data_IF_728005542612
#
_entry.id   IF_728005542612
#
_cell.length_a   1.000
_cell.length_b   1.000
_cell.length_c   1.000
_cell.angle_alpha   90.00
_cell.angle_beta   90.00
_cell.angle_gamma   90.00
#
_symmetry.space_group_name_H-M   'P 1'
#
loop_
_entity.id
_entity.type
_entity.pdbx_description
1 polymer ?
#
# COMPACT_ATOMS: atom_id res chain seq x y z
N UNK A 1 7.04 -9.54 -20.53
CA UNK A 1 5.36 -9.70 -20.80
C UNK A 1 5.52 -9.70 -18.99
N UNK A 2 4.88 -8.14 -18.94
CA UNK A 2 4.29 -7.97 -17.32
C UNK A 2 3.00 -8.57 -17.15
N UNK A 3 2.68 -9.91 -15.98
CA UNK A 3 1.91 -10.84 -15.92
C UNK A 3 0.51 -10.07 -15.94
N UNK A 4 -0.57 -9.95 -16.74
CA UNK A 4 -1.51 -9.08 -16.97
C UNK A 4 -2.80 -9.45 -15.68
N UNK A 5 -2.24 -11.00 -14.76
CA UNK A 5 -3.13 -10.80 -13.60
C UNK A 5 -2.44 -9.68 -12.66
N UNK A 6 -1.12 -10.01 -12.42
CA UNK A 6 -0.40 -8.88 -11.48
C UNK A 6 -1.01 -7.33 -11.52
N UNK A 7 -1.28 -6.66 -12.66
CA UNK A 7 -2.00 -5.72 -13.37
C UNK A 7 -2.97 -5.17 -12.73
N UNK A 8 -3.62 -6.22 -13.17
CA UNK A 8 -4.93 -6.33 -12.60
C UNK A 8 -5.39 -6.71 -11.32
N UNK A 9 -4.96 -7.35 -10.39
CA UNK A 9 -4.69 -7.50 -9.31
C UNK A 9 -4.06 -6.60 -8.30
N UNK A 10 -3.61 -5.71 -8.79
CA UNK A 10 -3.09 -4.50 -8.40
C UNK A 10 -3.79 -2.82 -8.18
N UNK A 11 -4.65 -3.14 -9.76
CA UNK A 11 -6.03 -2.59 -10.14
C UNK A 11 -7.17 -3.14 -9.47
N UNK A 12 -7.60 -3.96 -9.09
CA UNK A 12 -8.60 -4.84 -8.40
C UNK A 12 -8.80 -4.28 -6.61
N UNK A 13 -6.99 -4.27 -5.83
CA UNK A 13 -6.46 -3.79 -4.79
C UNK A 13 -6.63 -2.82 -4.62
N UNK A 14 -6.25 -1.79 -5.70
CA UNK A 14 -6.31 -0.14 -5.52
C UNK A 14 -7.25 0.41 -5.80
N UNK A 15 -8.00 -0.04 -6.78
CA UNK A 15 -9.18 0.51 -7.46
C UNK A 15 -10.54 0.33 -6.31
N UNK A 16 -10.20 -0.29 -4.92
CA UNK A 16 -11.40 -0.55 -4.36
C UNK A 16 -11.42 0.90 -3.18
N UNK A 17 -10.99 2.00 -3.36
CA UNK A 17 -10.85 3.24 -2.62
C UNK A 17 -12.69 3.53 -2.13
N UNK A 18 -13.39 3.30 -3.11
CA UNK A 18 -14.94 3.47 -2.62
C UNK A 18 -15.65 2.79 -1.64
N UNK A 19 -14.68 1.66 -1.19
CA UNK A 19 -15.48 0.92 -0.03
C UNK A 19 -14.61 1.27 1.50
N UNK A 20 -15.13 1.28 2.67
CA UNK A 20 -14.35 1.94 3.92
C UNK A 20 -15.44 0.95 5.03
N UNK A 21 -14.25 0.68 5.88
CA UNK A 21 -15.02 -0.58 6.81
C UNK A 21 -14.87 0.82 7.85
N UNK A 22 -15.87 -0.03 9.03
CA UNK A 22 -16.16 0.12 10.22
C UNK A 22 -15.09 -0.55 11.22
N UNK A 23 -14.69 0.50 12.35
CA UNK A 23 -13.97 -0.05 13.76
C UNK A 23 -14.48 -1.31 13.96
N UNK A 24 -15.59 -2.25 14.44
CA UNK A 24 -15.85 -3.14 14.38
C UNK A 24 -15.65 -4.34 12.99
N UNK A 25 -15.76 -3.73 11.88
CA UNK A 25 -15.28 -4.54 10.59
C UNK A 25 -14.23 -5.55 10.70
N UNK A 26 -13.41 -4.00 10.83
CA UNK A 26 -11.43 -3.99 10.89
C UNK A 26 -11.46 -4.53 12.36
N UNK A 27 -12.03 -5.13 13.01
CA UNK A 27 -11.36 -5.72 14.53
C UNK A 27 -12.12 -7.21 14.16
N UNK A 28 -13.21 -7.66 13.38
CA UNK A 28 -13.48 -9.13 12.60
C UNK A 28 -12.28 -9.36 11.86
N UNK A 29 -12.00 -9.02 10.88
CA UNK A 29 -11.08 -8.76 10.03
C UNK A 29 -9.29 -9.29 10.68
N UNK A 30 -9.04 -8.28 11.70
CA UNK A 30 -7.76 -8.41 12.21
C UNK A 30 -7.65 -9.46 13.72
N UNK A 31 -8.89 -10.07 13.62
CA UNK A 31 -9.03 -10.59 14.86
C UNK A 31 -8.71 -10.19 16.46
N UNK A 32 -8.85 -8.43 16.60
CA UNK A 32 -8.80 -7.56 17.38
C UNK A 32 -9.86 -7.01 18.23
N UNK A 33 -9.60 -6.74 19.66
CA UNK A 33 -10.42 -6.65 20.00
C UNK A 33 -11.09 -4.78 19.42
N UNK A 34 -12.25 -4.32 19.07
CA UNK A 34 -12.78 -2.84 19.02
C UNK A 34 -12.07 -2.42 19.40
N UNK A 35 -11.73 -2.27 21.07
CA UNK A 35 -10.62 -1.31 21.89
C UNK A 35 -8.86 -0.99 21.00
N UNK A 36 -8.73 -2.15 20.73
CA UNK A 36 -7.40 -1.90 20.60
C UNK A 36 -7.36 -1.62 18.80
N UNK A 37 -8.43 -1.61 17.98
CA UNK A 37 -8.86 -0.85 16.65
C UNK A 37 -8.47 0.71 16.74
N UNK A 38 -9.38 0.78 18.09
CA UNK A 38 -9.00 2.55 18.32
C UNK A 38 -8.26 2.87 18.56
N UNK A 39 -7.39 2.17 19.64
CA UNK A 39 -6.08 2.77 19.91
C UNK A 39 -5.27 2.60 18.57
N UNK A 40 -5.56 1.41 17.65
CA UNK A 40 -4.27 1.76 16.27
C UNK A 40 -4.63 2.79 15.85
N UNK A 41 -5.69 3.31 15.36
CA UNK A 41 -6.42 4.80 15.33
C UNK A 41 -5.70 5.82 15.52
N UNK A 42 -5.49 6.21 17.07
CA UNK A 42 -5.04 7.30 17.93
C UNK A 42 -3.99 7.34 17.66
N UNK A 43 -2.78 5.93 17.89
CA UNK A 43 -1.77 5.80 17.38
C UNK A 43 -1.39 6.44 16.20
N UNK A 44 -1.83 6.61 15.14
CA UNK A 44 -1.76 6.94 13.61
C UNK A 44 -1.31 5.61 13.12
N UNK A 45 -1.18 4.39 13.70
CA UNK A 45 -0.88 2.77 13.04
C UNK A 45 -1.95 2.65 11.90
N UNK A 46 -3.22 2.64 12.39
CA UNK A 46 -4.43 2.92 11.31
C UNK A 46 -4.46 4.07 10.70
N UNK A 47 -4.53 4.49 9.56
CA UNK A 47 -5.24 5.91 9.57
C UNK A 47 -7.05 5.58 8.85
N UNK A 48 -7.60 6.44 9.57
CA UNK A 48 -9.15 6.32 9.53
C UNK A 48 -9.38 7.83 9.51
N UNK A 49 -10.63 7.89 8.51
CA UNK A 49 -11.72 9.02 8.52
C UNK A 49 -12.78 9.40 9.40
N UNK A 50 -12.87 10.39 10.32
CA UNK A 50 -13.75 10.51 11.30
C UNK A 50 -14.98 11.28 10.64
N UNK A 51 -16.10 10.77 10.30
CA UNK A 51 -17.04 11.29 9.66
C UNK A 51 -18.39 11.57 11.09
N UNK A 52 -18.08 12.65 11.77
CA UNK A 52 -19.03 12.98 12.63
C UNK A 52 -18.96 12.31 13.92
N UNK A 53 -19.07 11.15 14.38
CA UNK A 53 -19.11 9.89 15.36
C UNK A 53 -18.51 9.00 14.71
N UNK A 54 -18.14 8.92 13.39
CA UNK A 54 -18.23 7.83 13.29
C UNK A 54 -16.84 7.39 12.69
N UNK A 55 -15.81 6.38 12.85
CA UNK A 55 -14.93 5.92 11.83
C UNK A 55 -14.66 5.32 10.21
N UNK A 56 -14.46 5.80 9.69
CA UNK A 56 -14.60 4.70 8.27
C UNK A 56 -12.86 4.89 7.77
N UNK A 57 -12.45 3.11 7.61
CA UNK A 57 -11.60 2.96 7.26
C UNK A 57 -11.22 2.61 5.83
N UNK A 58 -10.24 3.24 4.98
CA UNK A 58 -10.13 2.58 3.71
C UNK A 58 -9.10 1.36 3.73
N UNK A 59 -9.39 0.66 2.94
CA UNK A 59 -8.49 -0.47 2.77
C UNK A 59 -7.38 -0.89 2.04
N UNK A 60 -6.47 0.42 1.87
CA UNK A 60 -5.38 1.14 1.43
C UNK A 60 -4.65 1.23 2.79
N UNK A 61 -5.57 1.57 3.93
CA UNK A 61 -4.84 1.68 5.48
C UNK A 61 -4.89 0.41 5.90
N UNK A 62 -5.16 -0.86 5.36
CA UNK A 62 -5.22 -2.06 6.67
C UNK A 62 -3.97 -2.85 5.23
N UNK A 63 -4.01 -2.64 3.97
CA UNK A 63 -3.34 -3.49 3.31
C UNK A 63 -1.65 -3.18 4.40
N UNK A 64 -0.92 -2.09 4.64
CA UNK A 64 -0.01 -2.30 5.26
C UNK A 64 0.47 -3.15 5.99
N UNK A 65 -0.74 -3.17 6.96
CA UNK A 65 -0.95 -4.78 8.39
C UNK A 65 -0.70 -5.98 7.33
N UNK A 66 -1.45 -6.32 6.39
CA UNK A 66 -1.20 -7.70 5.67
C UNK A 66 -0.31 -7.95 4.85
N UNK A 67 0.45 -6.64 4.29
CA UNK A 67 1.82 -7.43 3.27
C UNK A 67 3.02 -6.85 4.00
N UNK A 68 3.14 -6.35 5.54
CA UNK A 68 4.17 -5.54 5.96
C UNK A 68 4.85 -4.42 5.02
N UNK A 69 5.74 -4.05 5.53
CA UNK A 69 7.04 -3.15 5.22
C UNK A 69 7.57 -3.62 4.09
N UNK A 70 8.04 -4.93 3.87
CA UNK A 70 8.86 -5.13 2.93
C UNK A 70 8.03 -5.45 1.73
N UNK A 71 6.78 -5.34 2.08
CA UNK A 71 6.10 -5.52 -0.07
C UNK A 71 6.86 -4.10 -0.35
N UNK A 72 6.41 -3.31 0.45
CA UNK A 72 6.62 -1.41 -0.16
C UNK A 72 8.32 -1.30 -0.59
N UNK A 73 9.03 -2.12 0.32
CA UNK A 73 10.51 -2.29 -0.16
C UNK A 73 11.11 -3.33 -1.12
N UNK A 74 10.28 -4.36 -1.29
CA UNK A 74 10.07 -5.38 -2.42
C UNK A 74 9.96 -4.85 -3.90
N UNK A 75 8.86 -3.80 -3.28
CA UNK A 75 8.05 -3.30 -5.32
C UNK A 75 8.87 -1.69 -5.50
N UNK A 76 9.60 -1.03 -4.26
CA UNK A 76 10.67 -0.67 -4.51
C UNK A 76 11.72 -0.52 -5.42
N UNK A 77 12.51 -2.03 -4.60
CA UNK A 77 13.58 -2.89 -5.17
C UNK A 77 13.26 -3.57 -6.89
N UNK A 78 11.95 -3.72 -6.91
CA UNK A 78 11.66 -4.49 -8.14
C UNK A 78 11.83 -3.15 -9.19
N UNK A 79 11.24 -1.91 -8.92
CA UNK A 79 10.91 -0.92 -10.33
C UNK A 79 12.47 0.04 -10.25
N UNK A 80 12.94 0.05 -9.15
CA UNK A 80 14.54 0.27 -9.59
C UNK A 80 15.44 -0.50 -10.31
N UNK A 81 15.39 -1.90 -10.21
CA UNK A 81 15.77 -2.62 -11.30
C UNK A 81 15.65 -2.75 -12.33
N UNK A 82 14.25 -2.24 -13.10
CA UNK A 82 14.09 -2.05 -14.12
C UNK A 82 14.16 -1.09 -14.57
N UNK A 83 14.53 -0.33 -13.71
CA UNK A 83 15.05 1.49 -14.72
C UNK A 83 16.58 1.21 -14.71
N UNK A 84 17.54 0.54 -14.16
CA UNK A 84 18.33 0.36 -14.02
C UNK A 84 19.37 -0.28 -15.61
N UNK A 85 18.81 -0.26 -16.81
CA UNK A 85 19.19 -0.10 -17.70
C UNK A 85 19.11 0.59 -18.82
N UNK A 86 18.47 1.59 -18.13
CA UNK A 86 18.18 3.49 -18.84
C UNK A 86 19.27 4.11 -18.34
N UNK A 87 19.54 3.85 -16.86
CA UNK A 87 20.10 4.98 -16.33
C UNK A 87 21.52 4.49 -16.74
N UNK A 88 22.11 3.11 -17.04
CA UNK A 88 23.35 2.19 -17.60
C UNK A 88 23.46 3.09 -19.06
N UNK A 89 22.77 3.21 -19.85
CA UNK A 89 22.37 3.75 -21.09
C UNK A 89 22.80 5.24 -20.71
N UNK A 90 21.71 5.88 -19.98
CA UNK A 90 22.28 7.28 -20.46
C UNK A 90 23.30 7.69 -19.42
N UNK A 91 23.75 6.86 -18.74
CA UNK A 91 25.37 7.20 -18.43
C UNK A 91 26.52 7.23 -18.93
N UNK A 92 26.26 6.25 -19.92
CA UNK A 92 27.25 5.84 -20.73
C UNK A 92 27.02 6.34 -21.92
N UNK A 93 26.20 7.18 -22.53
CA UNK A 93 25.68 8.47 -23.68
C UNK A 93 26.55 9.85 -22.75
N UNK A 94 26.36 9.70 -21.74
CA UNK A 94 27.23 10.99 -20.94
C UNK A 94 28.59 11.18 -20.93
N UNK A 95 29.01 10.14 -20.67
CA UNK A 95 30.19 9.77 -20.68
C UNK A 95 31.35 9.71 -21.96
N UNK A 96 30.48 9.39 -23.08
CA UNK A 96 30.95 9.48 -24.33
C UNK A 96 30.97 10.44 -24.75
N UNK A 97 30.30 11.33 -24.11
CA UNK A 97 30.24 12.79 -24.71
C UNK A 97 31.23 14.20 -24.19
N UNK A 98 32.25 13.97 -23.02
CA UNK A 98 32.93 14.53 -22.20
C UNK A 98 34.36 13.34 -22.76
#
# INVERSE_FOLDING_TARGET
MIDIFRHVWYHIVMLNTTKAYTPEQVADMLQLSKNTVYELISRGEIVAKKLGKLYRIPPASLSFLFTGVDYDLYQADTEDRKNLSIIEQEITKTRARQ
#
